data_IF_738694072139
#
_entry.id   IF_738694072139
#
_cell.length_a   1.000
_cell.length_b   1.000
_cell.length_c   1.000
_cell.angle_alpha   90.00
_cell.angle_beta   90.00
_cell.angle_gamma   90.00
#
_symmetry.space_group_name_H-M   'P 1'
#
loop_
_entity.id
_entity.type
_entity.pdbx_description
1 polymer ?
#
# COMPACT_ATOMS: atom_id res chain seq x y z
N UNK A 1 13.40 -22.89 16.16
CA UNK A 1 12.24 -22.11 17.01
C UNK A 1 11.01 -22.62 17.03
N UNK A 2 10.12 -21.85 18.16
CA UNK A 2 8.79 -22.13 17.94
C UNK A 2 8.06 -21.20 16.67
N UNK A 3 6.99 -21.77 16.29
CA UNK A 3 6.44 -20.89 15.43
C UNK A 3 5.79 -19.69 16.61
N UNK A 4 6.09 -18.64 15.73
CA UNK A 4 5.39 -17.38 16.30
C UNK A 4 5.04 -16.24 15.02
N UNK A 5 3.45 -15.91 14.90
CA UNK A 5 3.05 -15.01 14.34
C UNK A 5 1.80 -13.77 14.57
N UNK A 6 1.96 -13.07 14.17
CA UNK A 6 1.25 -11.74 14.71
C UNK A 6 0.64 -11.30 13.43
N UNK A 7 -0.64 -10.84 13.48
CA UNK A 7 -1.38 -10.19 12.61
C UNK A 7 -1.72 -9.21 13.29
N UNK A 8 -1.65 -7.95 12.56
CA UNK A 8 -1.86 -6.56 12.91
C UNK A 8 -3.19 -5.69 12.14
N UNK A 9 -3.80 -5.26 12.48
CA UNK A 9 -4.93 -4.75 11.40
C UNK A 9 -5.24 -3.40 11.69
N UNK A 10 -5.43 -2.01 10.98
CA UNK A 10 -5.64 -0.41 11.26
C UNK A 10 -6.60 -0.30 10.52
N UNK A 11 -8.00 0.16 10.75
CA UNK A 11 -8.59 0.80 10.64
C UNK A 11 -8.14 2.30 10.21
N UNK A 12 -8.44 3.12 9.62
CA UNK A 12 -8.27 4.26 9.01
C UNK A 12 -8.95 5.45 8.80
N UNK A 13 -10.52 5.01 7.89
CA UNK A 13 -11.50 5.63 7.34
C UNK A 13 -12.61 5.88 8.55
N UNK A 14 -12.67 4.87 9.18
CA UNK A 14 -13.36 4.96 10.53
C UNK A 14 -13.29 3.66 11.76
N UNK A 15 -14.31 4.42 13.22
CA UNK A 15 -13.82 3.65 13.85
C UNK A 15 -14.53 1.62 14.29
N UNK A 16 -14.09 1.41 14.82
CA UNK A 16 -15.04 -0.07 14.77
C UNK A 16 -16.01 -0.12 15.49
N UNK A 17 -17.03 -0.25 14.90
CA UNK A 17 -18.60 -0.85 15.55
C UNK A 17 -18.57 -1.57 16.47
N UNK A 18 -19.51 -1.48 17.65
CA UNK A 18 -19.94 -2.52 18.83
C UNK A 18 -19.52 -3.72 17.92
N UNK A 19 -20.28 -4.70 16.44
CA UNK A 19 -20.86 -4.90 15.92
C UNK A 19 -19.36 -5.92 15.32
N UNK A 20 -18.43 -4.95 15.08
CA UNK A 20 -16.98 -5.63 14.83
C UNK A 20 -16.16 -5.83 15.80
N UNK A 21 -16.32 -5.38 16.99
CA UNK A 21 -15.55 -5.73 18.10
C UNK A 21 -16.21 -6.92 18.13
N UNK A 22 -17.47 -7.65 18.15
CA UNK A 22 -18.25 -8.60 18.62
C UNK A 22 -17.77 -9.69 18.17
N UNK A 23 -17.84 -9.26 16.68
CA UNK A 23 -17.14 -10.43 15.23
C UNK A 23 -15.15 -10.59 15.38
N UNK A 24 -14.52 -9.75 16.16
CA UNK A 24 -13.34 -10.02 15.93
C UNK A 24 -13.03 -11.18 17.38
N UNK A 25 -13.83 -10.54 18.39
CA UNK A 25 -13.37 -11.53 19.60
C UNK A 25 -14.07 -12.75 19.22
N UNK A 26 -15.07 -13.19 18.28
CA UNK A 26 -15.67 -14.34 18.09
C UNK A 26 -14.76 -15.29 16.96
N UNK A 27 -13.41 -14.21 16.75
CA UNK A 27 -12.27 -15.49 15.57
C UNK A 27 -11.09 -15.33 17.03
N UNK A 28 -11.07 -14.89 17.82
CA UNK A 28 -10.27 -15.24 18.89
C UNK A 28 -10.28 -14.47 20.12
N UNK A 29 -10.51 -15.11 21.25
CA UNK A 29 -10.38 -14.62 22.38
C UNK A 29 -9.75 -13.57 23.40
N UNK A 30 -8.31 -13.91 22.63
CA UNK A 30 -6.84 -13.43 22.78
C UNK A 30 -6.63 -12.28 22.44
N UNK A 31 -7.48 -11.74 21.22
CA UNK A 31 -7.01 -10.78 20.43
C UNK A 31 -7.33 -9.35 20.96
N UNK A 32 -6.01 -8.40 20.88
CA UNK A 32 -6.43 -6.86 21.74
C UNK A 32 -7.05 -6.72 20.41
N UNK A 33 -8.37 -5.87 21.12
CA UNK A 33 -9.12 -4.98 19.83
C UNK A 33 -9.13 -3.60 20.65
N UNK A 34 -8.82 -2.38 19.42
CA UNK A 34 -9.27 -1.11 20.14
C UNK A 34 -9.99 -0.32 19.41
N UNK A 35 -10.27 0.87 19.35
CA UNK A 35 -11.13 1.59 18.49
C UNK A 35 -10.72 1.64 16.93
N UNK A 36 -9.61 1.17 16.44
CA UNK A 36 -9.61 1.26 15.25
C UNK A 36 -8.46 0.08 15.06
N UNK A 37 -7.88 -0.29 15.81
CA UNK A 37 -6.85 -1.95 15.48
C UNK A 37 -7.18 -2.92 16.25
N UNK A 38 -6.67 -3.89 15.56
CA UNK A 38 -6.83 -5.50 16.23
C UNK A 38 -5.26 -5.99 16.14
N UNK A 39 -5.16 -6.63 17.15
CA UNK A 39 -3.97 -7.92 17.21
C UNK A 39 -4.18 -9.40 17.49
N UNK A 40 -3.60 -10.04 16.61
CA UNK A 40 -3.91 -11.12 16.98
C UNK A 40 -2.71 -12.29 17.02
N UNK A 41 -2.06 -13.08 17.91
CA UNK A 41 -1.07 -13.24 18.26
C UNK A 41 -1.03 -14.73 18.63
N UNK A 42 -0.42 -15.69 17.72
CA UNK A 42 -0.59 -17.16 17.89
C UNK A 42 0.86 -17.93 17.85
N UNK A 43 1.39 -18.67 18.78
CA UNK A 43 2.13 -19.78 18.91
C UNK A 43 2.13 -20.95 18.75
N UNK A 44 1.00 -21.51 18.13
CA UNK A 44 0.73 -22.88 17.80
C UNK A 44 -0.56 -22.90 17.02
N UNK A 45 -0.64 -23.29 15.92
CA UNK A 45 -2.07 -23.00 15.07
C UNK A 45 -2.05 -21.93 14.50
N UNK A 46 -3.10 -21.87 13.22
CA UNK A 46 -3.08 -20.29 12.32
C UNK A 46 -4.37 -19.41 12.44
N UNK A 47 -4.04 -18.10 11.88
CA UNK A 47 -5.51 -17.71 11.61
C UNK A 47 -6.37 -18.60 10.90
N UNK A 48 -8.06 -18.18 11.72
CA UNK A 48 -9.08 -19.25 11.31
C UNK A 48 -9.99 -18.95 10.32
N UNK A 49 -9.33 -17.72 9.60
CA UNK A 49 -10.48 -17.06 9.06
C UNK A 49 -9.68 -16.72 7.93
N UNK A 50 -10.26 -16.03 6.59
CA UNK A 50 -9.21 -15.65 5.79
C UNK A 50 -9.52 -13.91 5.96
N UNK A 51 -7.72 -13.57 6.35
CA UNK A 51 -7.57 -12.22 6.54
C UNK A 51 -7.82 -11.15 5.68
N UNK A 52 -8.05 -11.43 4.91
CA UNK A 52 -8.13 -10.78 3.30
C UNK A 52 -10.28 -10.18 3.73
N UNK A 53 -10.87 -10.98 4.37
CA UNK A 53 -12.33 -11.00 4.57
C UNK A 53 -12.47 -10.18 6.33
N UNK A 54 -11.55 -10.06 7.29
CA UNK A 54 -11.04 -9.43 7.74
C UNK A 54 -10.69 -7.62 7.86
N UNK A 55 -10.22 -7.92 6.91
CA UNK A 55 -9.52 -6.51 6.11
C UNK A 55 -10.72 -5.78 5.65
N UNK A 56 -11.65 -6.71 4.19
CA UNK A 56 -12.51 -5.79 3.60
C UNK A 56 -13.85 -5.36 4.38
N UNK A 57 -13.82 -6.47 5.98
CA UNK A 57 -15.30 -5.75 6.86
C UNK A 57 -14.77 -5.00 7.43
N UNK A 58 -13.78 -5.17 8.40
CA UNK A 58 -13.43 -4.08 9.45
C UNK A 58 -12.04 -2.81 9.16
N UNK A 59 -11.33 -3.11 7.94
CA UNK A 59 -9.84 -2.84 8.47
C UNK A 59 -9.41 -2.31 7.08
N UNK A 60 -8.11 -1.60 7.13
CA UNK A 60 -8.10 -0.68 5.51
C UNK A 60 -6.21 -1.23 5.32
N UNK A 61 -5.26 -1.68 6.59
CA UNK A 61 -4.36 -1.99 6.30
C UNK A 61 -4.42 -3.18 7.45
N UNK A 62 -3.47 -4.02 6.85
CA UNK A 62 -2.87 -5.29 7.57
C UNK A 62 -1.51 -5.66 7.28
N UNK A 63 -0.81 -6.21 8.41
CA UNK A 63 0.35 -6.63 8.59
C UNK A 63 0.61 -7.99 9.03
N UNK A 64 0.91 -8.99 8.64
CA UNK A 64 1.35 -10.13 8.92
C UNK A 64 2.58 -10.39 8.83
N UNK A 65 3.03 -10.90 10.15
CA UNK A 65 4.61 -11.30 10.09
C UNK A 65 4.76 -12.61 10.92
N UNK A 66 5.80 -13.35 10.21
CA UNK A 66 5.78 -14.77 10.81
C UNK A 66 7.63 -15.35 11.02
N UNK A 67 7.74 -15.30 12.03
CA UNK A 67 9.05 -15.96 12.48
C UNK A 67 10.09 -17.30 11.69
N UNK A 68 9.04 -17.52 10.72
CA UNK A 68 9.11 -18.86 9.76
C UNK A 68 9.68 -17.96 8.69
N UNK A 69 9.52 -17.17 8.57
CA UNK A 69 10.57 -16.39 7.14
C UNK A 69 9.21 -15.93 6.52
N UNK A 70 8.38 -15.13 6.51
CA UNK A 70 7.05 -14.58 6.20
C UNK A 70 6.32 -13.22 6.88
N UNK A 71 6.61 -12.26 5.60
CA UNK A 71 6.47 -10.98 6.15
C UNK A 71 5.13 -10.69 4.70
N UNK A 72 4.15 -10.16 5.21
CA UNK A 72 2.85 -10.31 4.49
C UNK A 72 2.24 -8.25 4.90
N UNK A 73 2.32 -7.28 3.96
CA UNK A 73 1.10 -6.42 4.24
C UNK A 73 0.10 -6.08 3.02
N UNK A 74 -0.99 -5.86 3.64
CA UNK A 74 -2.22 -6.22 2.50
C UNK A 74 -2.82 -4.72 2.48
N UNK A 75 -3.28 -3.69 1.62
CA UNK A 75 -3.56 -2.30 2.00
C UNK A 75 -4.78 -2.43 0.71
N UNK A 76 -6.37 -1.74 1.64
CA UNK A 76 -7.15 -1.89 1.40
C UNK A 76 -7.45 -0.50 0.67
N UNK A 77 -7.42 -0.67 -0.89
CA UNK A 77 -7.85 1.17 -1.48
C UNK A 77 -9.49 1.27 -2.23
N UNK A 78 -10.14 2.21 -2.22
CA UNK A 78 -11.01 2.28 -2.63
C UNK A 78 -11.22 2.42 -4.07
N UNK A 79 -11.58 1.70 -4.75
CA UNK A 79 -11.61 1.18 -6.37
C UNK A 79 -11.78 2.20 -6.99
N UNK A 80 -12.95 3.25 -6.78
CA UNK A 80 -13.02 4.81 -7.19
C UNK A 80 -11.78 5.58 -7.51
N UNK A 81 -10.62 5.39 -7.00
CA UNK A 81 -9.52 6.27 -6.30
C UNK A 81 -8.12 6.07 -7.08
N UNK A 82 -8.63 4.62 -7.40
CA UNK A 82 -7.08 3.69 -8.06
C UNK A 82 -7.52 2.83 -9.39
N UNK A 83 -6.84 3.40 -10.17
CA UNK A 83 -6.76 2.57 -12.01
C UNK A 83 -5.63 1.32 -11.45
N UNK A 84 -6.24 0.01 -12.32
CA UNK A 84 -5.68 -1.39 -11.92
C UNK A 84 -4.36 -1.26 -12.70
N UNK A 85 -4.26 -0.18 -13.87
CA UNK A 85 -3.51 -0.43 -15.18
C UNK A 85 -2.33 0.03 -14.34
N UNK A 86 -2.45 0.99 -13.18
CA UNK A 86 -0.96 1.81 -12.88
C UNK A 86 -0.73 0.76 -11.85
N UNK A 87 -1.35 -0.33 -11.38
CA UNK A 87 -0.78 -1.20 -10.24
C UNK A 87 -0.17 -2.67 -11.09
N UNK A 88 -1.01 -2.79 -12.25
CA UNK A 88 -0.72 -4.25 -13.00
C UNK A 88 0.78 -3.97 -13.54
N UNK A 89 1.82 -3.07 -13.98
CA UNK A 89 3.04 -3.60 -13.94
C UNK A 89 4.26 -3.91 -13.09
N UNK A 90 3.78 -3.67 -11.75
CA UNK A 90 4.08 -4.09 -10.66
C UNK A 90 3.90 -5.62 -10.15
N UNK A 91 3.07 -6.27 -10.98
CA UNK A 91 2.33 -7.31 -9.86
C UNK A 91 3.77 -8.76 -10.53
N UNK A 92 3.60 -9.42 -9.31
CA UNK A 92 4.44 -10.52 -9.74
C UNK A 92 3.87 -11.41 -8.69
N UNK A 93 3.43 -12.89 -9.60
CA UNK A 93 2.72 -13.64 -8.62
C UNK A 93 2.53 -14.53 -7.45
N UNK A 94 1.81 -14.50 -6.49
CA UNK A 94 2.28 -15.02 -5.82
C UNK A 94 2.70 -13.86 -4.53
N UNK A 95 3.56 -12.97 -4.74
CA UNK A 95 4.25 -12.32 -4.22
C UNK A 95 3.88 -10.71 -4.16
N UNK A 96 3.30 -10.09 -5.64
CA UNK A 96 2.98 -8.42 -5.32
C UNK A 96 0.97 -9.04 -5.98
N UNK A 97 0.46 -8.96 -5.59
CA UNK A 97 -0.96 -9.37 -6.45
C UNK A 97 -1.91 -8.32 -5.70
N UNK A 98 -2.67 -7.83 -6.78
CA UNK A 98 -4.28 -7.03 -6.68
C UNK A 98 -4.85 -7.33 -7.21
N UNK A 99 -6.27 -7.68 -5.91
CA UNK A 99 -7.58 -8.28 -6.05
C UNK A 99 -8.61 -7.22 -6.09
N UNK A 100 -9.36 -6.90 -7.39
CA UNK A 100 -10.41 -6.00 -6.99
C UNK A 100 -12.15 -7.01 -6.69
N UNK A 101 -12.08 -6.13 -5.43
CA UNK A 101 -13.38 -6.49 -4.95
C UNK A 101 -14.94 -5.71 -5.00
N UNK A 102 -15.74 -5.98 -4.73
CA UNK A 102 -16.88 -5.26 -5.24
C UNK A 102 -17.12 -3.58 -4.73
N UNK A 103 -16.11 -3.54 -3.54
CA UNK A 103 -15.99 -2.42 -3.06
C UNK A 103 -14.82 -1.89 -3.15
N UNK A 104 -13.36 -2.41 -3.07
CA UNK A 104 -12.16 -2.13 -3.15
C UNK A 104 -11.24 -2.37 -3.52
N UNK A 105 -9.96 -2.10 -4.52
CA UNK A 105 -8.86 -2.95 -4.80
C UNK A 105 -7.46 -3.29 -3.42
N UNK A 106 -7.58 -4.67 -3.47
CA UNK A 106 -6.31 -4.73 -2.59
C UNK A 106 -5.01 -4.70 -2.74
N UNK A 107 -4.12 -4.34 -2.22
CA UNK A 107 -2.84 -4.44 -2.96
C UNK A 107 -2.25 -5.32 -1.88
N UNK A 108 -1.47 -6.71 -2.08
CA UNK A 108 -0.93 -7.60 -1.49
C UNK A 108 0.78 -7.59 -1.67
N UNK A 109 1.32 -7.34 -0.56
CA UNK A 109 2.59 -7.63 -0.81
C UNK A 109 2.85 -8.69 0.17
N UNK A 110 3.07 -10.11 -0.05
CA UNK A 110 3.53 -11.15 0.39
C UNK A 110 5.03 -12.07 -0.03
N UNK A 111 5.96 -11.52 1.16
CA UNK A 111 7.07 -11.51 0.70
C UNK A 111 7.60 -12.68 1.79
N UNK A 112 8.46 -13.59 1.04
CA UNK A 112 9.12 -14.76 1.99
C UNK A 112 10.69 -14.81 1.59
N UNK A 113 11.38 -15.08 2.98
CA UNK A 113 12.64 -14.70 3.00
C UNK A 113 13.19 -15.33 4.05
N UNK A 114 14.69 -15.97 4.18
CA UNK A 114 15.14 -16.36 5.26
C UNK A 114 15.61 -15.36 6.06
N UNK A 115 15.81 -13.88 5.90
CA UNK A 115 15.88 -13.17 6.37
C UNK A 115 14.85 -12.99 7.72
N UNK A 116 14.04 -12.92 7.26
CA UNK A 116 12.93 -12.94 8.85
C UNK A 116 12.73 -13.91 9.59
N UNK A 117 13.40 -15.06 9.28
CA UNK A 117 13.96 -15.91 10.70
C UNK A 117 14.44 -15.37 11.85
N UNK A 118 13.89 -14.32 12.35
CA UNK A 118 14.49 -13.52 13.39
C UNK A 118 13.52 -13.48 14.11
N UNK A 119 13.50 -12.90 15.36
CA UNK A 119 12.58 -12.66 16.98
C UNK A 119 11.89 -11.48 16.13
N UNK A 120 10.42 -11.66 16.74
CA UNK A 120 9.39 -10.45 16.04
C UNK A 120 9.21 -9.37 17.40
N UNK A 121 9.35 -8.74 16.95
CA UNK A 121 8.69 -7.38 18.28
C UNK A 121 7.22 -7.42 18.80
N UNK A 122 7.18 -7.27 20.22
CA UNK A 122 6.10 -7.06 21.21
C UNK A 122 5.79 -6.31 20.80
N UNK A 123 5.95 -5.11 20.45
CA UNK A 123 5.06 -3.55 19.61
C UNK A 123 4.77 -3.99 18.71
N UNK A 124 3.86 -3.34 18.24
CA UNK A 124 3.27 -3.35 17.17
C UNK A 124 4.08 -2.43 16.32
N UNK A 125 3.95 -2.92 14.87
CA UNK A 125 4.98 -2.70 13.52
C UNK A 125 4.03 -2.10 12.91
N UNK A 126 2.98 -2.61 12.60
CA UNK A 126 1.55 -1.85 11.87
C UNK A 126 1.76 -0.35 11.76
N UNK A 127 2.23 0.34 12.62
CA UNK A 127 1.42 2.12 12.59
C UNK A 127 2.68 3.12 11.93
N UNK A 128 3.84 2.12 11.73
CA UNK A 128 5.04 3.01 10.79
C UNK A 128 4.41 2.78 9.17
N UNK A 129 3.91 1.92 8.79
CA UNK A 129 3.08 1.44 7.51
C UNK A 129 1.66 2.42 7.18
N UNK A 130 1.35 2.91 8.20
CA UNK A 130 -0.47 3.39 7.58
C UNK A 130 -0.06 4.41 6.56
N UNK A 131 1.02 5.32 6.65
CA UNK A 131 0.78 6.38 5.72
C UNK A 131 0.68 5.78 3.97
N UNK A 132 1.37 4.78 4.23
CA UNK A 132 1.58 3.98 2.74
C UNK A 132 0.17 4.13 1.82
N UNK A 133 -0.88 3.93 2.80
CA UNK A 133 -1.93 3.89 2.18
C UNK A 133 -2.51 5.22 1.70
N UNK A 134 -2.10 5.99 2.33
CA UNK A 134 -2.43 7.79 1.50
C UNK A 134 -1.12 8.13 0.38
N UNK A 135 -0.06 7.44 0.76
CA UNK A 135 0.98 7.61 -0.65
C UNK A 135 0.22 7.08 -1.76
N UNK A 136 -0.42 5.79 -1.71
CA UNK A 136 -0.83 5.04 -2.62
C UNK A 136 -2.10 5.91 -3.48
N UNK A 137 -2.69 6.34 -2.72
CA UNK A 137 -3.98 6.80 -2.77
C UNK A 137 -3.71 8.17 -3.65
N UNK A 138 -2.46 8.68 -3.51
CA UNK A 138 -1.85 10.29 -4.31
C UNK A 138 -1.31 9.67 -5.42
N UNK A 139 -0.89 8.04 -5.56
CA UNK A 139 -0.96 7.81 -6.78
C UNK A 139 0.91 7.54 -6.73
N UNK A 140 1.59 7.52 -5.66
CA UNK A 140 2.75 7.24 -4.90
C UNK A 140 2.94 5.99 -4.87
N UNK A 141 3.48 5.45 -6.21
CA UNK A 141 4.25 4.23 -6.35
C UNK A 141 5.12 3.55 -5.62
N UNK A 142 6.28 4.23 -5.12
CA UNK A 142 7.34 3.53 -4.51
C UNK A 142 7.42 2.67 -3.77
N UNK A 143 6.11 2.54 -3.41
CA UNK A 143 5.70 1.31 -2.32
C UNK A 143 5.83 -0.21 -2.95
N UNK A 144 5.22 0.11 -4.17
CA UNK A 144 5.09 -1.41 -5.28
C UNK A 144 6.75 -1.50 -5.68
N UNK A 145 7.40 -0.52 -5.99
CA UNK A 145 8.71 -0.39 -6.87
C UNK A 145 9.67 -1.09 -5.56
N UNK A 146 9.88 -0.81 -4.72
CA UNK A 146 10.29 -1.15 -3.10
C UNK A 146 10.07 -2.39 -3.42
N UNK A 147 8.76 -2.93 -3.25
CA UNK A 147 8.10 -4.25 -2.82
C UNK A 147 8.87 -4.97 -4.03
N UNK A 148 8.85 -4.51 -5.11
CA UNK A 148 9.56 -5.51 -7.07
C UNK A 148 10.61 -5.43 -6.67
N UNK A 149 11.84 -4.62 -6.53
CA UNK A 149 13.08 -4.92 -6.04
C UNK A 149 13.17 -5.77 -4.80
N UNK A 150 12.23 -5.84 -3.88
CA UNK A 150 12.81 -6.45 -3.05
C UNK A 150 12.47 -8.35 -3.67
N UNK A 151 11.28 -8.09 -4.22
CA UNK A 151 10.87 -9.43 -4.59
C UNK A 151 11.74 -9.90 -6.16
N UNK A 152 12.24 -9.43 -6.73
CA UNK A 152 13.11 -9.76 -7.90
C UNK A 152 14.34 -10.38 -7.37
N UNK A 153 14.85 -10.10 -6.66
CA UNK A 153 16.24 -10.17 -5.88
C UNK A 153 16.39 -11.53 -5.06
N UNK A 154 14.75 -12.04 -4.79
CA UNK A 154 14.77 -13.30 -4.14
C UNK A 154 14.72 -14.15 -4.57
N UNK A 155 16.18 -15.54 -3.70
CA UNK A 155 15.87 -16.76 -4.66
C UNK A 155 14.79 -17.74 -4.47
N UNK A 156 13.68 -16.94 -3.70
CA UNK A 156 11.99 -17.56 -3.91
C UNK A 156 11.37 -16.80 -4.90
N UNK A 157 12.10 -16.19 -5.49
CA UNK A 157 10.98 -15.40 -6.66
C UNK A 157 10.36 -16.32 -7.51
N UNK A 158 8.75 -16.31 -8.04
CA UNK A 158 8.06 -17.73 -8.50
C UNK A 158 8.81 -17.00 -10.53
N UNK A 159 9.31 -16.18 -10.44
CA UNK A 159 9.38 -15.75 -11.75
C UNK A 159 11.44 -15.66 -12.28
N UNK A 160 11.67 -16.74 -12.98
CA UNK A 160 13.16 -16.49 -12.92
C UNK A 160 13.56 -14.66 -13.83
N UNK A 161 14.87 -14.26 -13.57
CA UNK A 161 15.34 -13.20 -14.21
C UNK A 161 15.31 -12.24 -15.30
N UNK A 162 15.34 -13.60 -16.16
CA UNK A 162 14.88 -12.97 -17.09
C UNK A 162 13.72 -12.84 -18.12
N UNK A 163 12.86 -13.35 -17.35
CA UNK A 163 11.38 -13.15 -16.87
C UNK A 163 10.54 -12.16 -16.71
N UNK A 164 11.89 -11.81 -15.52
CA UNK A 164 11.00 -10.35 -14.88
C UNK A 164 11.66 -8.73 -15.67
N UNK A 165 10.67 -8.66 -16.43
CA UNK A 165 10.25 -6.94 -16.73
C UNK A 165 10.90 -5.74 -15.47
N UNK A 166 11.56 -5.16 -15.75
CA UNK A 166 11.56 -3.76 -14.67
C UNK A 166 10.21 -2.88 -14.91
N UNK A 167 9.32 -3.04 -13.84
CA UNK A 167 8.10 -1.92 -14.06
C UNK A 167 8.90 -0.48 -14.19
N UNK A 168 7.94 0.41 -14.63
CA UNK A 168 8.13 1.91 -14.81
C UNK A 168 8.91 2.29 -12.90
N UNK A 169 10.43 3.08 -13.28
CA UNK A 169 10.88 3.73 -12.24
C UNK A 169 10.19 4.54 -11.64
N UNK A 170 9.10 4.71 -10.47
CA UNK A 170 9.01 5.98 -9.88
C UNK A 170 9.79 7.22 -9.66
N UNK A 171 9.35 8.53 -9.53
CA UNK A 171 10.15 9.54 -9.43
C UNK A 171 10.28 9.78 -8.09
N UNK A 172 11.69 9.93 -7.91
CA UNK A 172 11.67 10.13 -5.65
C UNK A 172 12.36 9.66 -5.03
N UNK A 173 12.96 8.46 -5.73
CA UNK A 173 13.36 7.66 -4.79
C UNK A 173 14.40 7.93 -4.01
N UNK A 174 15.22 9.35 -4.45
CA UNK A 174 16.00 10.09 -3.90
C UNK A 174 15.73 10.31 -2.20
N UNK A 175 14.49 10.39 -1.95
CA UNK A 175 14.09 10.65 -0.51
C UNK A 175 12.89 9.78 -0.55
N UNK A 176 13.14 8.50 0.18
CA UNK A 176 11.81 8.01 0.95
C UNK A 176 10.84 8.37 2.22
N UNK A 177 9.96 8.76 2.20
CA UNK A 177 8.79 9.25 3.11
C UNK A 177 9.24 8.11 4.20
N UNK A 178 8.69 8.23 5.31
CA UNK A 178 8.79 8.39 7.03
C UNK A 178 8.38 6.09 6.78
N UNK A 179 7.25 6.36 5.93
CA UNK A 179 6.31 5.22 5.50
C UNK A 179 7.00 3.96 4.61
N UNK A 180 8.01 4.83 3.56
CA UNK A 180 8.66 3.83 2.86
C UNK A 180 9.93 3.44 3.79
N UNK A 181 10.59 4.10 4.17
CA UNK A 181 11.63 3.92 5.45
C UNK A 181 11.40 2.48 6.28
N UNK A 182 10.53 2.96 6.66
CA UNK A 182 9.96 2.11 7.70
C UNK A 182 10.04 0.47 6.77
N UNK A 183 8.66 0.71 5.89
CA UNK A 183 8.74 -0.94 4.69
C UNK A 183 10.18 -0.80 4.06
N UNK A 184 11.10 -0.37 3.81
CA UNK A 184 12.40 -0.67 3.92
C UNK A 184 13.17 -1.49 4.32
N UNK A 185 12.74 -0.75 5.61
CA UNK A 185 13.67 -1.57 6.77
C UNK A 185 12.95 -2.87 7.31
N UNK A 186 11.37 -3.00 7.83
CA UNK A 186 10.73 -4.09 7.67
C UNK A 186 10.84 -5.11 6.81
N UNK A 187 11.30 -5.00 5.28
CA UNK A 187 10.62 -5.66 4.17
C UNK A 187 12.50 -6.19 3.57
N UNK A 188 13.33 -5.63 4.28
CA UNK A 188 14.82 -6.05 3.90
C UNK A 188 15.25 -5.65 2.71
N UNK A 189 14.77 -4.64 2.16
CA UNK A 189 15.07 -4.13 0.81
C UNK A 189 16.68 -3.39 0.74
N UNK A 190 17.28 -4.00 -0.06
CA UNK A 190 18.86 -3.83 -0.24
C UNK A 190 18.69 -2.33 -0.31
N UNK A 191 19.76 -1.50 0.39
CA UNK A 191 19.63 -0.09 0.41
C UNK A 191 20.45 0.05 -1.36
N UNK A 192 21.51 -1.07 -1.48
CA UNK A 192 22.62 -0.83 -2.45
C UNK A 192 21.43 -0.65 -3.97
N UNK A 193 20.66 -1.50 -3.72
CA UNK A 193 19.25 -2.06 -5.05
C UNK A 193 18.58 -0.45 -4.89
N UNK A 194 18.28 0.42 -3.84
CA UNK A 194 17.39 1.23 -3.70
C UNK A 194 17.94 2.67 -4.10
N UNK A 195 19.26 2.57 -3.99
CA UNK A 195 20.42 3.80 -4.12
C UNK A 195 20.29 3.88 -5.93
N UNK A 196 21.07 2.62 -6.68
CA UNK A 196 20.81 1.76 -7.47
C UNK A 196 19.70 2.80 -8.69
N UNK A 197 17.93 2.36 -8.32
CA UNK A 197 17.12 2.63 -8.88
C UNK A 197 17.11 3.97 -9.11
N UNK A 198 17.11 4.26 -7.97
CA UNK A 198 17.11 6.04 -7.51
C UNK A 198 18.26 6.94 -8.14
N UNK A 199 18.82 6.44 -9.13
CA UNK A 199 20.21 7.30 -10.26
C UNK A 199 19.36 7.02 -11.70
N UNK A 200 18.24 6.43 -12.13
CA UNK A 200 17.21 6.09 -13.40
C UNK A 200 16.30 6.77 -12.70
N UNK A 201 15.96 7.08 -11.32
CA UNK A 201 14.48 7.68 -11.00
C UNK A 201 14.36 9.27 -11.53
N UNK A 202 13.31 9.44 -12.13
CA UNK A 202 13.04 11.69 -12.18
C UNK A 202 13.32 12.08 -10.40
N UNK A 203 13.78 13.17 -10.28
CA UNK A 203 13.69 14.00 -9.32
C UNK A 203 12.61 13.88 -8.94
N UNK A 204 12.06 13.93 -7.63
CA UNK A 204 10.86 13.69 -7.57
C UNK A 204 10.20 15.04 -7.51
N UNK A 205 8.72 15.04 -8.16
CA UNK A 205 8.32 17.29 -8.24
C UNK A 205 8.73 17.06 -6.92
N UNK A 206 9.40 18.05 -7.11
CA UNK A 206 9.07 19.46 -5.99
C UNK A 206 7.32 19.18 -6.21
N UNK A 207 7.01 19.46 -4.87
CA UNK A 207 5.69 19.51 -4.87
C UNK A 207 5.17 20.70 -5.15
N UNK A 208 4.52 20.17 -6.85
CA UNK A 208 4.12 21.47 -7.55
C UNK A 208 2.91 21.62 -7.03
N UNK A 209 2.85 22.88 -6.79
CA UNK A 209 1.63 22.90 -5.76
C UNK A 209 0.58 23.36 -6.60
N UNK A 210 -0.16 22.41 -6.80
CA UNK A 210 -1.10 22.46 -8.13
C UNK A 210 -1.62 23.66 -7.98
N UNK A 211 -2.11 24.33 -8.71
CA UNK A 211 -3.28 25.54 -8.24
C UNK A 211 -4.23 25.53 -7.84
N UNK A 212 -4.63 24.87 -6.57
CA UNK A 212 -5.70 24.88 -6.28
C UNK A 212 -6.91 25.55 -5.88
N UNK A 213 -6.29 26.93 -5.39
CA UNK A 213 -6.87 28.36 -5.20
C UNK A 213 -7.47 28.48 -6.62
N UNK A 214 -6.55 28.15 -8.27
CA UNK A 214 -6.97 28.51 -9.41
C UNK A 214 -8.28 27.84 -9.77
N UNK A 215 -8.25 26.31 -9.35
CA UNK A 215 -8.73 25.27 -10.34
C UNK A 215 -10.12 25.00 -9.04
N UNK A 216 -10.07 25.37 -7.69
CA UNK A 216 -11.36 25.60 -6.92
C UNK A 216 -12.04 26.72 -7.39
N UNK A 217 -11.60 27.96 -7.54
CA UNK A 217 -12.46 29.26 -8.51
C UNK A 217 -12.85 29.27 -9.75
N UNK A 218 -12.41 27.67 -9.81
CA UNK A 218 -13.20 27.41 -11.61
C UNK A 218 -14.61 27.01 -11.14
N UNK A 219 -14.87 26.42 -10.20
CA UNK A 219 -15.72 25.56 -9.38
C UNK A 219 -17.55 26.30 -9.64
N UNK A 220 -18.28 25.72 -10.03
CA UNK A 220 -19.63 26.48 -9.18
C UNK A 220 -19.78 26.77 -7.78
N UNK A 221 -20.83 27.32 -7.76
CA UNK A 221 -20.98 27.47 -6.26
C UNK A 221 -22.37 26.35 -5.75
N UNK A 222 -22.69 26.16 -6.98
CA UNK A 222 -23.34 24.54 -6.24
C UNK A 222 -22.25 23.47 -6.07
N UNK A 223 -20.99 23.00 -6.91
CA UNK A 223 -20.64 22.21 -6.61
C UNK A 223 -19.78 22.33 -5.15
N UNK A 224 -18.89 23.59 -5.13
CA UNK A 224 -18.65 24.18 -3.38
C UNK A 224 -19.49 23.65 -2.21
N UNK A 225 -20.64 23.81 -2.81
CA UNK A 225 -21.71 23.35 -1.59
C UNK A 225 -21.43 21.83 -1.34
N UNK A 226 -21.58 20.93 -2.26
CA UNK A 226 -21.92 19.47 -2.33
C UNK A 226 -20.47 19.02 -1.75
N UNK A 227 -19.32 19.36 -2.27
CA UNK A 227 -18.28 18.85 -1.78
C UNK A 227 -18.11 19.23 0.04
N UNK A 228 -18.18 20.53 0.55
CA UNK A 228 -18.50 21.19 1.42
C UNK A 228 -19.51 20.44 2.12
N UNK A 229 -20.79 20.38 1.91
CA UNK A 229 -21.67 19.45 2.29
C UNK A 229 -21.00 17.60 2.54
N UNK A 230 -20.65 17.05 1.51
CA UNK A 230 -19.66 15.86 2.11
C UNK A 230 -19.02 15.82 2.86
N UNK A 231 -18.12 16.71 3.16
CA UNK A 231 -16.56 16.76 4.39
C UNK A 231 -17.79 16.74 5.56
N UNK A 232 -18.82 17.73 5.72
CA UNK A 232 -19.05 18.13 6.58
C UNK A 232 -20.06 16.43 7.26
N UNK A 233 -20.74 16.04 6.00
CA UNK A 233 -21.14 14.57 6.74
C UNK A 233 -20.68 13.37 7.16
N UNK A 234 -19.05 13.65 7.03
CA UNK A 234 -18.12 12.91 7.46
C UNK A 234 -17.92 11.61 6.51
N UNK A 235 -17.83 12.10 4.89
CA UNK A 235 -17.65 10.92 4.17
C UNK A 235 -16.51 11.10 3.78
N UNK A 236 -15.85 9.93 3.53
CA UNK A 236 -14.15 9.73 3.89
C UNK A 236 -14.23 10.11 2.04
N UNK A 237 -12.62 10.25 1.97
CA UNK A 237 -12.18 10.74 1.04
C UNK A 237 -12.24 12.15 -0.08
N UNK A 238 -13.72 12.51 0.41
CA UNK A 238 -13.87 13.39 0.32
C UNK A 238 -12.64 14.61 -0.82
N UNK A 239 -11.75 15.01 0.36
CA UNK A 239 -10.61 15.72 -0.69
C UNK A 239 -9.64 15.25 -1.90
N UNK A 240 -9.51 13.48 -1.67
CA UNK A 240 -8.49 13.34 -2.77
C UNK A 240 -9.59 12.98 -4.27
N UNK A 241 -11.01 12.67 -3.95
CA UNK A 241 -12.11 12.71 -5.04
C UNK A 241 -11.79 13.77 -5.87
N UNK A 242 -12.10 15.01 -4.98
CA UNK A 242 -12.36 16.66 -5.50
C UNK A 242 -10.68 16.63 -6.37
N UNK A 243 -9.53 16.30 -5.54
CA UNK A 243 -8.17 16.50 -6.08
C UNK A 243 -8.21 15.89 -7.26
N UNK A 244 -8.52 14.26 -7.92
CA UNK A 244 -8.24 13.61 -9.03
C UNK A 244 -9.54 14.33 -10.24
N UNK A 245 -10.56 14.40 -9.36
CA UNK A 245 -11.34 15.31 -10.70
C UNK A 245 -10.91 16.86 -10.92
N UNK A 246 -10.56 17.37 -9.70
CA UNK A 246 -9.95 19.06 -10.59
C UNK A 246 -8.15 18.58 -11.37
N UNK A 247 -7.37 17.34 -11.29
CA UNK A 247 -6.37 17.21 -11.92
C UNK A 247 -6.88 16.63 -13.75
N UNK A 248 -7.91 15.99 -13.71
CA UNK A 248 -8.85 15.42 -14.90
C UNK A 248 -9.07 16.49 -15.63
N UNK A 249 -9.59 17.61 -14.56
CA UNK A 249 -10.12 18.62 -15.69
C UNK A 249 -9.20 19.98 -15.82
N UNK A 250 -8.59 19.88 -14.92
CA UNK A 250 -7.67 21.31 -15.14
C UNK A 250 -6.09 20.51 -15.32
N UNK A 251 -5.68 19.85 -15.43
CA UNK A 251 -4.16 19.28 -14.82
C UNK A 251 -3.67 19.45 -16.70
N UNK A 252 -2.62 19.69 -16.51
CA UNK A 252 -1.87 19.27 -18.34
C UNK A 252 -2.17 17.86 -18.73
N UNK A 253 -2.30 17.72 -19.89
CA UNK A 253 -2.10 16.11 -20.55
C UNK A 253 -0.98 15.79 -20.45
N UNK A 254 -0.05 16.53 -20.01
CA UNK A 254 1.54 16.38 -20.50
C UNK A 254 2.34 15.31 -19.40
N UNK A 255 1.53 15.05 -18.43
CA UNK A 255 1.71 13.93 -17.52
C UNK A 255 0.84 12.18 -17.64
N UNK A 256 0.24 12.47 -18.59
CA UNK A 256 -0.06 10.63 -18.92
C UNK A 256 -0.27 10.29 -19.84
N UNK A 257 1.24 10.91 -21.45
CA UNK A 257 1.35 10.47 -22.53
C UNK A 257 3.10 10.00 -22.31
N UNK A 258 3.56 10.24 -21.11
CA UNK A 258 5.27 10.63 -21.02
C UNK A 258 5.48 9.59 -20.25
N UNK A 259 4.84 9.01 -18.96
CA UNK A 259 5.41 8.07 -17.64
C UNK A 259 4.92 6.67 -18.67
N UNK A 260 4.27 6.06 -19.52
CA UNK A 260 3.99 4.95 -20.00
C UNK A 260 4.84 4.86 -21.19
N UNK A 261 5.38 5.62 -22.02
CA UNK A 261 6.47 5.16 -23.01
C UNK A 261 8.08 4.99 -22.39
N UNK A 262 7.88 4.30 -20.92
CA UNK A 262 9.29 3.63 -20.43
C UNK A 262 9.65 2.64 -22.09
N UNK A 263 10.98 2.51 -22.36
CA UNK A 263 11.43 2.00 -23.29
C UNK A 263 11.38 0.75 -22.91
N UNK A 264 11.54 -0.44 -23.20
CA UNK A 264 11.07 -2.30 -22.91
C UNK A 264 11.83 -1.94 -21.62
N UNK A 265 11.29 -2.07 -20.51
CA UNK A 265 12.16 -2.65 -19.10
C UNK A 265 13.03 -3.74 -19.59
N UNK A 266 14.38 -3.27 -18.93
CA UNK A 266 15.67 -4.40 -18.50
C UNK A 266 15.09 -5.53 -17.87
N UNK A 267 15.56 -6.81 -18.41
CA UNK A 267 15.77 -7.81 -17.10
C UNK A 267 16.30 -7.96 -16.22
N UNK A 268 15.72 -8.28 -15.11
CA UNK A 268 17.10 -8.07 -13.93
C UNK A 268 18.24 -9.31 -14.10
N UNK A 269 18.41 -10.16 -15.36
CA UNK A 269 18.93 -10.54 -15.59
C UNK A 269 20.81 -9.91 -16.53
N UNK A 270 20.37 -8.80 -16.76
CA UNK A 270 21.24 -7.66 -17.34
C UNK A 270 22.27 -6.88 -16.29
#
# INVERSE_FOLDING_TARGET
MSEYQVYEFQAIDRFLSSDDKAYLHSLSSRAQVGATSARFTYRFGDFRTKPEEVLDRCFDVMLYVANFGVRRLVIRLPKELVKMSKLEPYEIPYTITFEETPRSILVDLNLVCEDYYTWIEEEPMLSSLVSLREELLRGDLRLLYLAWLRSGNSEESPLSPDAMLEPPVPAGLQQLSTGLKAFAELFVVDEDLIAAAAEESAAGSEEVEEPLEKWLAELTTEEHIEYLLRAMRGETHVGQELLQRLRFEFGSEADEEEELEGLPGRSLGD
#
